data_IF_997130526128
#
_entry.id   IF_997130526128
#
_cell.length_a   1.000
_cell.length_b   1.000
_cell.length_c   1.000
_cell.angle_alpha   90.00
_cell.angle_beta   90.00
_cell.angle_gamma   90.00
#
_symmetry.space_group_name_H-M   'P 1'
#
loop_
_entity.id
_entity.type
_entity.pdbx_description
1 polymer ?
#
# COMPACT_ATOMS: atom_id res chain seq x y z
N UNK A 1 14.12 -19.56 22.53
CA UNK A 1 14.76 -18.80 21.95
C UNK A 1 15.19 -19.98 20.43
N UNK A 2 15.22 -20.06 19.42
CA UNK A 2 15.58 -20.75 18.38
C UNK A 2 16.57 -20.24 17.33
N UNK A 3 17.76 -20.55 16.80
CA UNK A 3 18.73 -19.81 15.75
C UNK A 3 18.60 -20.43 14.69
N UNK A 4 17.79 -19.46 13.80
CA UNK A 4 17.66 -19.29 12.28
C UNK A 4 19.05 -19.15 11.33
N UNK A 5 19.97 -19.81 10.63
CA UNK A 5 21.33 -19.52 9.74
C UNK A 5 20.40 -18.98 8.44
N UNK A 6 20.32 -17.93 8.05
CA UNK A 6 19.85 -17.13 6.60
C UNK A 6 21.04 -16.97 5.86
N UNK A 7 20.99 -16.51 4.15
CA UNK A 7 21.98 -15.86 3.43
C UNK A 7 22.26 -14.33 4.03
N UNK A 8 23.22 -13.85 3.85
CA UNK A 8 23.72 -12.52 4.18
C UNK A 8 22.95 -11.56 3.75
N UNK A 9 22.66 -11.61 2.45
CA UNK A 9 21.47 -10.59 1.98
C UNK A 9 20.32 -10.57 2.63
N UNK A 10 19.95 -11.55 2.58
CA UNK A 10 18.62 -11.11 3.69
C UNK A 10 18.66 -10.61 4.65
N UNK A 11 19.87 -11.51 5.84
CA UNK A 11 20.38 -10.42 7.05
C UNK A 11 20.31 -8.95 6.84
N UNK A 12 21.01 -8.09 5.56
CA UNK A 12 21.22 -6.99 5.30
C UNK A 12 19.47 -6.37 4.93
N UNK A 13 19.03 -7.13 4.04
CA UNK A 13 18.01 -6.41 3.79
C UNK A 13 16.59 -6.52 5.08
N UNK A 14 16.69 -7.56 6.38
CA UNK A 14 16.20 -6.93 7.50
C UNK A 14 16.70 -6.45 8.08
N UNK A 15 17.75 -5.93 8.35
CA UNK A 15 18.90 -5.00 9.16
C UNK A 15 18.65 -3.82 8.39
N UNK A 16 18.22 -3.49 7.06
CA UNK A 16 17.81 -1.98 6.39
C UNK A 16 16.56 -1.92 6.90
N UNK A 17 15.39 -3.02 7.12
CA UNK A 17 14.03 -2.77 7.43
C UNK A 17 13.72 -2.74 8.92
N UNK A 18 14.28 -3.04 9.75
CA UNK A 18 14.67 -2.89 11.55
C UNK A 18 14.68 -1.64 11.92
N UNK A 19 13.00 -0.99 12.70
CA UNK A 19 13.34 0.29 13.17
C UNK A 19 14.27 0.36 14.67
N UNK A 20 14.04 1.68 15.12
CA UNK A 20 14.50 1.33 16.52
C UNK A 20 13.48 0.62 17.75
N UNK A 21 14.34 -0.11 18.53
CA UNK A 21 14.03 -0.93 19.59
C UNK A 21 13.86 -2.05 19.15
N UNK A 22 13.15 -2.62 17.37
CA UNK A 22 12.82 -3.73 17.35
C UNK A 22 13.44 -4.99 17.94
N UNK A 23 13.45 -6.23 17.87
CA UNK A 23 13.80 -7.24 17.47
C UNK A 23 14.14 -7.87 15.83
N UNK A 24 14.98 -8.51 15.45
CA UNK A 24 14.25 -9.41 14.26
C UNK A 24 13.17 -9.95 13.96
N UNK A 25 13.18 -10.91 15.51
CA UNK A 25 11.64 -11.66 15.38
C UNK A 25 10.54 -10.11 15.10
N UNK A 26 10.76 -9.11 16.24
CA UNK A 26 9.88 -8.22 15.49
C UNK A 26 9.37 -7.84 14.49
N UNK A 27 10.77 -7.86 13.46
CA UNK A 27 10.63 -7.74 11.71
C UNK A 27 9.64 -8.51 10.95
N UNK A 28 10.00 -10.12 11.69
CA UNK A 28 10.19 -11.01 10.55
C UNK A 28 8.30 -10.69 10.98
N UNK A 29 7.78 -10.96 12.25
CA UNK A 29 6.41 -10.96 12.82
C UNK A 29 5.63 -10.09 12.24
N UNK A 30 6.18 -8.29 11.95
CA UNK A 30 5.82 -7.70 11.30
C UNK A 30 5.48 -7.70 9.52
N UNK A 31 6.17 -8.38 9.28
CA UNK A 31 6.49 -8.40 7.53
C UNK A 31 5.59 -9.71 7.03
N UNK A 32 5.40 -10.37 7.95
CA UNK A 32 4.58 -11.83 7.81
C UNK A 32 3.15 -11.80 8.59
N UNK A 33 2.87 -10.99 9.40
CA UNK A 33 1.51 -9.89 9.59
C UNK A 33 0.79 -9.45 8.40
N UNK A 34 0.87 -9.80 7.11
CA UNK A 34 -0.63 -9.55 6.49
C UNK A 34 -1.97 -9.23 7.58
N UNK A 35 -1.94 -7.95 7.48
CA UNK A 35 -3.58 -7.65 7.53
C UNK A 35 -3.61 -8.23 6.27
N UNK A 36 -4.46 -9.15 6.42
CA UNK A 36 -5.46 -9.64 5.47
C UNK A 36 -6.93 -8.40 5.23
N UNK A 37 -6.09 -7.44 4.87
CA UNK A 37 -7.18 -6.21 4.58
C UNK A 37 -7.69 -6.55 2.70
N UNK A 38 -9.04 -6.89 3.01
CA UNK A 38 -9.56 -7.43 2.54
C UNK A 38 -10.20 -6.53 1.37
N UNK A 39 -9.88 -6.28 0.13
CA UNK A 39 -10.91 -5.53 -0.71
C UNK A 39 -12.08 -4.95 -0.02
N UNK A 40 -12.78 -6.06 -0.08
CA UNK A 40 -14.29 -5.80 0.38
C UNK A 40 -14.61 -4.56 2.06
N UNK A 41 -13.40 -4.76 2.41
CA UNK A 41 -13.44 -3.46 3.48
C UNK A 41 -13.39 -2.46 3.12
N UNK A 42 -13.34 -2.29 2.05
CA UNK A 42 -13.27 -0.54 1.39
C UNK A 42 -14.42 -0.49 0.43
N UNK A 43 -15.02 -1.48 -0.03
CA UNK A 43 -16.33 -1.24 -1.25
C UNK A 43 -17.36 -0.36 -0.27
N UNK A 44 -17.46 1.23 -1.41
CA UNK A 44 -18.48 1.14 -0.84
C UNK A 44 -18.16 2.29 -0.09
N UNK A 45 -16.57 2.56 0.41
CA UNK A 45 -16.81 3.83 1.84
C UNK A 45 -16.76 4.84 1.17
N UNK A 46 -16.55 4.95 -0.19
CA UNK A 46 -16.70 6.46 -0.61
C UNK A 46 -17.85 6.93 -1.46
N UNK A 47 -18.96 6.13 -1.74
CA UNK A 47 -20.25 6.30 -2.10
C UNK A 47 -21.12 7.58 -1.12
N UNK A 48 -21.56 8.42 -2.44
CA UNK A 48 -21.61 9.79 -1.79
C UNK A 48 -21.08 10.53 -0.93
N UNK A 49 -19.59 10.53 -1.21
CA UNK A 49 -18.84 11.78 -0.42
C UNK A 49 -18.45 12.76 -1.70
N UNK A 50 -18.55 13.94 -1.26
CA UNK A 50 -18.01 15.09 -1.93
C UNK A 50 -16.88 15.03 -2.67
N UNK A 51 -15.85 14.00 -2.08
CA UNK A 51 -14.63 13.83 -2.62
C UNK A 51 -14.83 12.71 -3.95
N UNK A 52 -15.31 11.86 -3.48
CA UNK A 52 -15.68 11.10 -4.96
C UNK A 52 -16.43 11.59 -6.17
N UNK A 53 -18.07 12.36 -5.96
CA UNK A 53 -18.38 13.11 -6.87
C UNK A 53 -16.76 14.68 -7.56
N UNK A 54 -16.49 15.28 -6.98
CA UNK A 54 -15.37 16.01 -7.53
C UNK A 54 -14.16 15.42 -7.92
N UNK A 55 -13.59 14.63 -7.70
CA UNK A 55 -13.26 13.31 -8.83
C UNK A 55 -13.76 13.14 -10.04
N UNK A 56 -14.74 12.69 -9.82
CA UNK A 56 -15.42 11.94 -11.23
C UNK A 56 -15.73 13.55 -11.97
N UNK A 57 -15.95 14.85 -11.20
CA UNK A 57 -16.44 15.72 -12.21
C UNK A 57 -14.82 16.33 -12.53
N UNK A 58 -13.74 16.01 -12.12
CA UNK A 58 -12.32 16.27 -12.64
C UNK A 58 -11.94 15.06 -13.88
N UNK A 59 -12.17 13.87 -14.03
CA UNK A 59 -11.85 13.59 -14.61
C UNK A 59 -12.74 13.46 -15.93
N UNK A 60 -13.98 13.41 -15.69
CA UNK A 60 -14.61 13.86 -16.85
C UNK A 60 -14.47 15.39 -17.74
N UNK A 61 -13.89 16.35 -16.84
CA UNK A 61 -13.15 17.55 -17.60
C UNK A 61 -12.00 17.40 -17.84
N UNK A 62 -11.37 16.63 -17.34
CA UNK A 62 -10.14 15.86 -18.05
C UNK A 62 -10.62 15.31 -19.46
N UNK A 63 -11.06 14.34 -19.21
CA UNK A 63 -12.05 13.58 -20.83
C UNK A 63 -12.05 14.57 -21.89
N UNK A 64 -13.08 15.64 -21.46
CA UNK A 64 -13.71 16.10 -22.31
C UNK A 64 -12.63 17.40 -23.07
N UNK A 65 -11.69 17.57 -22.25
CA UNK A 65 -10.58 18.48 -23.20
C UNK A 65 -9.59 17.50 -23.67
N UNK A 66 -9.38 15.81 -23.74
CA UNK A 66 -8.24 15.11 -24.12
C UNK A 66 -8.82 14.82 -25.45
N UNK A 67 -10.27 14.82 -25.54
CA UNK A 67 -10.74 14.49 -26.73
C UNK A 67 -10.70 15.32 -27.78
N UNK A 68 -9.98 16.65 -27.73
CA UNK A 68 -9.91 17.69 -28.42
C UNK A 68 -8.35 17.78 -29.02
N UNK A 69 -8.08 16.81 -29.85
CA UNK A 69 -6.99 16.76 -30.55
C UNK A 69 -7.45 16.56 -31.85
N UNK A 70 -7.88 17.72 -32.98
CA UNK A 70 -8.59 18.50 -33.56
C UNK A 70 -6.93 17.71 -34.77
N UNK A 71 -7.27 16.75 -35.71
CA UNK A 71 -6.08 16.45 -36.54
C UNK A 71 -6.86 16.72 -37.95
#
# INVERSE_FOLDING_TARGET
MKTLSIRDDVYEKLRRLKREGESFSDVIDRLIAREKTSLRFFFGKLKGSELLESMEQEVLSFRRRATLREI
#
